data_IF_389045084719
#
_entry.id   IF_389045084719
#
_cell.length_a   1.000
_cell.length_b   1.000
_cell.length_c   1.000
_cell.angle_alpha   90.00
_cell.angle_beta   90.00
_cell.angle_gamma   90.00
#
_symmetry.space_group_name_H-M   'P 1'
#
loop_
_entity.id
_entity.type
_entity.pdbx_description
1 polymer ?
#
# COMPACT_ATOMS: atom_id res chain seq x y z
N UNK A 1 -7.89 -4.73 -15.37
CA UNK A 1 -6.67 -4.54 -16.55
C UNK A 1 -5.51 -4.46 -15.68
N UNK A 2 -4.76 -3.00 -15.28
CA UNK A 2 -3.87 -2.80 -14.96
C UNK A 2 -3.31 -3.71 -13.37
N UNK A 3 -4.45 -3.27 -12.26
CA UNK A 3 -4.00 -4.44 -11.21
C UNK A 3 -4.14 -6.04 -11.22
N UNK A 4 -5.28 -6.37 -12.09
CA UNK A 4 -4.92 -8.28 -12.78
C UNK A 4 -3.91 -8.24 -13.20
N UNK A 5 -2.95 -7.59 -14.39
CA UNK A 5 -1.75 -7.87 -14.77
C UNK A 5 -0.86 -7.36 -13.53
N UNK A 6 -0.95 -7.00 -12.57
CA UNK A 6 -0.02 -6.83 -11.82
C UNK A 6 -0.03 -8.24 -11.00
N UNK A 7 -0.95 -8.21 -10.43
CA UNK A 7 -1.12 -9.54 -10.19
C UNK A 7 -0.91 -11.17 -10.26
N UNK A 8 -0.51 -11.40 -11.75
CA UNK A 8 0.11 -12.06 -12.55
C UNK A 8 1.80 -11.91 -12.72
N UNK A 9 1.92 -10.65 -12.74
CA UNK A 9 3.16 -10.00 -12.08
C UNK A 9 4.31 -10.92 -11.44
N UNK A 10 3.30 -10.34 -10.42
CA UNK A 10 3.98 -10.64 -8.65
C UNK A 10 3.28 -11.87 -8.48
N UNK A 11 4.78 -12.36 -7.18
CA UNK A 11 4.59 -13.59 -6.35
C UNK A 11 3.23 -13.38 -5.41
N UNK A 12 3.19 -11.75 -4.54
CA UNK A 12 2.41 -11.54 -3.76
C UNK A 12 2.00 -10.06 -3.76
N UNK A 13 0.92 -9.72 -3.77
CA UNK A 13 0.06 -8.31 -3.64
C UNK A 13 -0.64 -7.92 -2.11
N UNK A 14 0.21 -7.12 -1.39
CA UNK A 14 -0.11 -6.77 0.04
C UNK A 14 -0.22 -5.50 0.05
N UNK A 15 -1.65 -5.10 0.15
CA UNK A 15 -1.99 -3.91 1.01
C UNK A 15 -1.43 -3.24 2.26
N UNK A 16 -1.14 -2.30 2.32
CA UNK A 16 -1.05 -1.69 3.40
C UNK A 16 -1.25 -0.18 3.24
N UNK A 17 -2.32 0.49 4.78
CA UNK A 17 -3.12 1.42 4.35
C UNK A 17 -2.91 2.46 5.95
N UNK A 18 -2.98 3.33 6.06
CA UNK A 18 -2.80 4.31 7.53
C UNK A 18 -4.95 4.74 7.47
N UNK A 19 -5.17 4.28 8.31
CA UNK A 19 -6.76 4.86 8.14
C UNK A 19 -7.24 5.64 9.62
N UNK A 20 -6.59 6.64 9.35
CA UNK A 20 -7.10 7.73 10.91
C UNK A 20 -8.27 8.10 10.68
N UNK A 21 -9.16 7.43 10.03
CA UNK A 21 -11.12 7.52 10.24
C UNK A 21 -11.16 7.09 11.53
N UNK A 22 -11.19 5.74 11.63
CA UNK A 22 -11.29 5.20 13.10
C UNK A 22 -11.15 5.79 14.54
N UNK A 23 -9.73 6.42 14.67
CA UNK A 23 -9.93 7.42 15.92
C UNK A 23 -10.18 8.34 16.28
N UNK A 24 -10.94 8.80 14.63
CA UNK A 24 -11.44 10.34 15.38
C UNK A 24 -12.62 10.31 15.96
N UNK A 25 -13.11 9.65 16.24
CA UNK A 25 -14.35 9.43 16.85
C UNK A 25 -15.55 9.48 15.44
N UNK A 26 -14.99 10.37 14.31
CA UNK A 26 -16.03 9.84 12.93
C UNK A 26 -16.72 9.41 12.34
N UNK A 27 -16.40 7.64 12.81
CA UNK A 27 -16.97 6.49 12.42
C UNK A 27 -16.50 5.08 13.32
N UNK A 28 -17.77 4.27 13.46
CA UNK A 28 -18.00 3.48 14.02
C UNK A 28 -17.00 2.07 13.62
N UNK A 29 -16.84 1.14 13.92
CA UNK A 29 -16.30 -0.07 13.25
C UNK A 29 -16.93 -0.86 12.24
N UNK A 30 -18.23 -0.27 11.79
CA UNK A 30 -18.67 -0.81 10.94
C UNK A 30 -18.57 0.18 9.32
N UNK A 31 -18.25 1.66 10.13
CA UNK A 31 -18.28 2.38 8.94
C UNK A 31 -16.74 2.14 8.55
N UNK A 32 -15.97 1.60 9.51
CA UNK A 32 -14.66 1.80 8.72
C UNK A 32 -14.68 0.10 7.84
N UNK A 33 -15.04 -1.07 8.49
CA UNK A 33 -15.87 -2.23 7.61
C UNK A 33 -16.31 -1.71 5.72
N UNK A 34 -16.96 -1.03 5.91
CA UNK A 34 -17.97 -0.47 4.74
C UNK A 34 -16.68 0.57 4.08
N UNK A 35 -16.39 1.39 5.05
CA UNK A 35 -15.08 2.10 3.96
C UNK A 35 -13.96 0.61 3.34
N UNK A 36 -13.83 -0.01 3.84
CA UNK A 36 -12.86 -1.54 3.11
C UNK A 36 -13.70 -1.98 2.34
N UNK A 37 -15.41 -2.50 2.40
CA UNK A 37 -15.69 -3.34 1.43
C UNK A 37 -15.92 -2.28 0.17
N UNK A 38 -15.87 -0.69 0.77
CA UNK A 38 -16.12 0.33 -0.64
C UNK A 38 -15.00 -0.06 -1.33
N UNK A 39 -13.58 0.40 -0.72
CA UNK A 39 -12.38 0.00 -1.50
C UNK A 39 -12.13 -1.47 -2.12
N UNK A 40 -12.59 -2.55 -1.15
CA UNK A 40 -12.42 -3.62 -2.55
C UNK A 40 -13.46 -3.77 -3.26
N UNK A 41 -14.42 -3.15 -3.40
CA UNK A 41 -15.53 -3.31 -4.11
C UNK A 41 -15.36 -2.86 -5.54
N UNK A 42 -14.33 -1.30 -5.67
CA UNK A 42 -13.89 -0.44 -6.54
C UNK A 42 -12.87 -1.02 -7.13
N UNK A 43 -11.91 -2.37 -6.29
CA UNK A 43 -10.66 -2.59 -6.70
C UNK A 43 -11.12 -3.56 -7.39
N UNK A 44 -11.88 -4.56 -6.89
CA UNK A 44 -13.07 -5.49 -7.82
C UNK A 44 -13.46 -4.88 -8.83
N UNK A 45 -14.34 -4.21 -9.40
CA UNK A 45 -14.52 -3.55 -10.60
C UNK A 45 -13.45 -3.17 -11.40
N UNK A 46 -12.59 -2.58 -11.30
CA UNK A 46 -11.03 -2.27 -11.63
C UNK A 46 -10.23 -3.65 -11.84
N UNK A 47 -10.87 -4.72 -11.80
CA UNK A 47 -10.08 -6.67 -12.03
C UNK A 47 -9.33 -6.48 -11.45
N UNK A 48 -9.03 -6.45 -10.04
CA UNK A 48 -8.10 -7.09 -9.02
C UNK A 48 -9.16 -7.99 -8.51
N UNK A 49 -8.73 -9.22 -8.31
CA UNK A 49 -9.59 -10.41 -8.01
C UNK A 49 -9.32 -11.07 -6.11
N UNK A 50 -8.28 -10.43 -6.07
CA UNK A 50 -8.28 -10.40 -4.68
C UNK A 50 -6.83 -9.39 -3.97
N UNK A 51 -6.39 -9.74 -2.70
CA UNK A 51 -4.56 -9.33 -2.46
C UNK A 51 -4.40 -10.58 -1.65
N UNK A 52 -3.49 -11.04 -1.57
CA UNK A 52 -3.20 -11.89 -0.61
C UNK A 52 -2.63 -11.64 0.39
N UNK A 53 -2.71 -10.56 1.33
CA UNK A 53 -3.35 -10.05 2.81
C UNK A 53 -3.35 -8.73 2.26
N UNK A 54 -4.15 -7.92 3.60
CA UNK A 54 -4.37 -6.68 3.35
C UNK A 54 -4.36 -6.65 4.96
N UNK A 55 -3.06 -5.12 5.33
CA UNK A 55 -2.87 -4.69 7.04
C UNK A 55 -3.36 -3.17 6.67
N UNK A 56 -3.88 -2.83 7.53
CA UNK A 56 -4.21 -1.54 7.94
C UNK A 56 -3.69 -0.91 9.95
N UNK A 57 -3.54 0.52 9.61
CA UNK A 57 -3.01 0.88 11.00
C UNK A 57 -4.29 1.71 11.12
N UNK A 58 -4.96 1.52 12.15
CA UNK A 58 -6.23 2.58 12.70
C UNK A 58 -5.93 3.58 13.16
N UNK A 59 -4.35 3.65 13.77
CA UNK A 59 -3.87 5.26 14.85
C UNK A 59 -4.07 6.10 14.28
N UNK A 60 -4.52 7.14 15.07
CA UNK A 60 -3.95 8.42 14.67
C UNK A 60 -2.33 9.02 14.30
N UNK A 61 -2.11 10.14 13.54
CA UNK A 61 -0.65 10.19 13.10
C UNK A 61 -0.34 10.41 14.88
N UNK A 62 -0.75 11.45 15.31
CA UNK A 62 0.32 11.80 16.63
C UNK A 62 0.47 10.64 18.42
N UNK A 63 -0.35 9.76 17.66
CA UNK A 63 0.28 8.06 18.37
C UNK A 63 1.18 7.60 18.29
N UNK A 64 2.21 7.85 16.71
CA UNK A 64 3.46 7.40 16.29
C UNK A 64 3.34 5.90 16.83
N UNK A 65 1.95 5.06 16.32
CA UNK A 65 2.31 3.72 16.18
C UNK A 65 3.25 2.63 15.57
N UNK A 66 3.53 1.53 15.92
CA UNK A 66 4.58 0.45 15.26
C UNK A 66 3.92 -0.13 13.63
N UNK A 67 2.67 0.15 13.67
CA UNK A 67 1.58 -0.35 12.69
C UNK A 67 1.68 1.18 11.97
N UNK A 68 1.47 1.63 11.76
CA UNK A 68 1.34 3.16 11.45
C UNK A 68 2.76 3.72 10.08
N UNK A 69 2.37 3.71 9.07
CA UNK A 69 3.03 4.29 8.21
C UNK A 69 3.80 5.70 8.68
N UNK A 70 5.20 5.96 8.95
CA UNK A 70 5.98 5.29 7.90
C UNK A 70 7.12 4.02 8.82
N UNK A 71 6.32 3.51 10.21
CA UNK A 71 6.56 2.38 10.60
C UNK A 71 6.70 0.71 9.93
N UNK A 72 7.13 0.09 9.68
CA UNK A 72 7.41 -1.46 9.15
C UNK A 72 6.58 -2.40 9.76
N UNK A 73 5.79 -2.16 10.85
CA UNK A 73 4.75 -3.26 11.55
C UNK A 73 3.97 -4.13 10.63
N UNK A 74 3.17 -3.59 9.85
CA UNK A 74 2.50 -4.09 8.65
C UNK A 74 3.10 -4.90 7.63
N UNK A 75 4.55 -4.02 7.28
CA UNK A 75 5.47 -5.42 6.47
C UNK A 75 5.73 -6.42 7.16
N UNK A 76 6.57 -6.03 8.55
CA UNK A 76 7.10 -7.38 9.55
C UNK A 76 5.71 -8.25 9.51
N UNK A 77 5.00 -8.21 9.61
CA UNK A 77 3.61 -9.00 9.75
C UNK A 77 2.98 -9.79 8.73
N UNK A 78 3.24 -8.83 7.39
CA UNK A 78 2.98 -9.53 5.87
C UNK A 78 4.19 -10.55 5.79
N UNK A 79 5.57 -10.25 6.12
CA UNK A 79 6.77 -11.37 6.24
C UNK A 79 6.01 -12.48 7.01
N UNK A 80 5.92 -12.41 8.14
CA UNK A 80 5.18 -13.47 9.09
C UNK A 80 4.31 -14.55 8.40
N UNK A 81 3.23 -14.07 7.90
CA UNK A 81 2.27 -14.47 7.04
C UNK A 81 2.74 -15.34 5.82
N UNK A 82 4.01 -14.52 5.40
CA UNK A 82 4.55 -14.94 3.67
C UNK A 82 5.97 -15.02 4.07
N UNK A 83 6.65 -15.87 4.76
CA UNK A 83 8.10 -15.83 4.90
C UNK A 83 8.78 -15.99 3.50
N UNK A 84 8.17 -16.02 2.48
CA UNK A 84 8.93 -15.96 1.03
C UNK A 84 9.03 -14.63 0.31
N UNK A 85 8.69 -13.59 0.98
CA UNK A 85 8.81 -12.26 0.73
C UNK A 85 10.40 -11.86 0.81
N UNK A 86 10.67 -11.01 -0.61
CA UNK A 86 11.80 -11.39 -0.63
C UNK A 86 12.30 -9.95 -0.56
N UNK A 87 12.57 -9.07 0.19
CA UNK A 87 12.49 -7.42 0.26
C UNK A 87 13.35 -6.86 -0.38
N UNK A 88 14.06 -7.31 -1.05
CA UNK A 88 15.59 -6.90 -2.05
C UNK A 88 14.71 -6.90 -3.28
N UNK A 89 13.57 -7.86 -3.96
CA UNK A 89 12.86 -7.91 -4.97
C UNK A 89 11.46 -7.31 -4.27
N UNK A 90 11.07 -6.98 -3.71
CA UNK A 90 9.93 -6.03 -3.27
C UNK A 90 9.83 -4.67 -3.98
N UNK A 91 8.46 -4.15 -4.24
CA UNK A 91 8.49 -2.86 -4.68
C UNK A 91 7.16 -2.31 -3.92
N UNK A 92 7.50 -1.26 -2.84
CA UNK A 92 6.56 -0.68 -2.70
C UNK A 92 5.76 0.78 -4.02
N UNK A 93 4.89 0.44 -3.44
CA UNK A 93 4.04 1.14 -4.70
C UNK A 93 3.21 2.11 -3.42
N UNK A 94 3.37 3.99 -3.46
CA UNK A 94 2.32 4.47 -3.03
C UNK A 94 2.53 5.79 -3.37
N UNK A 95 1.40 6.86 -2.98
CA UNK A 95 1.79 8.24 -3.22
C UNK A 95 1.80 9.36 -2.33
N UNK A 96 2.56 9.01 -0.81
CA UNK A 96 2.52 10.10 -0.29
C UNK A 96 3.64 9.34 0.24
N UNK A 97 4.66 10.93 1.41
CA UNK A 97 5.99 10.68 1.65
C UNK A 97 5.95 9.04 3.18
N UNK A 98 5.12 8.76 3.36
CA UNK A 98 5.13 8.02 4.88
C UNK A 98 5.11 6.76 3.68
N UNK A 99 5.06 6.36 2.89
CA UNK A 99 4.90 4.87 1.93
C UNK A 99 6.35 4.74 1.26
N UNK A 100 7.40 6.13 0.61
CA UNK A 100 8.60 5.90 0.34
C UNK A 100 9.55 5.67 2.02
N UNK A 101 8.67 6.43 2.96
CA UNK A 101 9.76 6.16 4.41
C UNK A 101 9.43 4.85 4.74
N UNK A 102 8.11 4.07 4.57
CA UNK A 102 8.14 2.90 5.01
C UNK A 102 9.31 1.68 4.20
N UNK A 103 9.29 1.66 3.02
CA UNK A 103 9.88 1.24 1.98
C UNK A 103 11.60 1.15 2.31
N UNK A 104 11.80 2.72 2.59
CA UNK A 104 13.45 2.98 3.60
C UNK A 104 14.00 2.17 4.42
N UNK A 105 12.45 1.73 5.48
CA UNK A 105 12.92 0.77 6.75
C UNK A 105 13.73 -0.58 6.67
N UNK A 106 13.58 -1.39 5.00
CA UNK A 106 13.38 -2.41 4.68
C UNK A 106 14.31 -2.43 3.24
N UNK A 107 14.65 -1.37 2.98
CA UNK A 107 15.66 -1.03 1.31
C UNK A 107 14.48 -1.65 0.62
N UNK A 108 13.49 -1.26 0.24
CA UNK A 108 12.52 -1.76 -0.95
C UNK A 108 12.41 -1.01 -2.03
N UNK A 109 12.59 -1.15 -3.29
CA UNK A 109 12.07 -0.30 -4.60
C UNK A 109 11.28 0.30 -4.00
N UNK A 110 11.42 1.72 -4.50
CA UNK A 110 10.27 3.11 -4.12
C UNK A 110 9.62 3.45 -5.68
N UNK A 111 8.48 3.44 -5.40
CA UNK A 111 7.32 4.03 -6.88
C UNK A 111 6.53 4.80 -6.18
N UNK A 112 6.82 5.82 -6.76
CA UNK A 112 5.77 7.28 -6.88
C UNK A 112 4.97 6.67 -7.71
N UNK A 113 3.52 6.56 -7.07
CA UNK A 113 2.26 7.39 -8.25
C UNK A 113 1.97 8.80 -8.03
N UNK A 114 1.73 9.95 -9.27
CA UNK A 114 1.84 11.01 -9.36
C UNK A 114 0.45 11.41 -8.09
N UNK A 115 0.82 12.28 -6.99
CA UNK A 115 -0.64 12.82 -6.29
C UNK A 115 -0.12 14.51 -5.81
N UNK A 116 -1.00 14.98 -6.52
CA UNK A 116 -0.64 17.06 -6.38
C UNK A 116 -0.86 16.77 -5.13
N UNK A 117 -1.38 16.55 -4.08
CA UNK A 117 -1.28 16.41 -2.46
C UNK A 117 0.23 16.34 -1.80
N UNK A 118 0.99 15.95 -2.87
CA UNK A 118 2.25 15.51 -1.53
C UNK A 118 3.66 15.88 -2.83
N UNK A 119 4.12 16.93 -2.29
CA UNK A 119 5.75 17.21 -3.17
C UNK A 119 6.44 16.33 -2.13
N UNK A 120 7.44 15.53 -2.76
CA UNK A 120 8.76 14.69 -2.19
C UNK A 120 9.40 14.09 -3.25
N UNK A 121 10.99 14.10 -3.02
CA UNK A 121 11.82 13.58 -4.04
C UNK A 121 12.31 12.15 -3.59
N UNK A 122 11.93 11.62 -2.53
CA UNK A 122 12.20 10.27 -1.65
C UNK A 122 11.60 8.97 -2.64
N UNK A 123 12.37 8.87 -3.77
CA UNK A 123 11.36 7.58 -4.87
C UNK A 123 12.70 7.06 -5.67
N UNK A 124 12.67 5.93 -6.08
CA UNK A 124 13.43 5.25 -7.07
C UNK A 124 12.58 5.72 -8.54
N UNK A 125 11.34 5.48 -8.93
CA UNK A 125 10.74 5.51 -10.20
C UNK A 125 9.17 6.79 -10.04
N UNK A 126 9.09 7.40 -10.88
CA UNK A 126 7.66 8.07 -10.71
C UNK A 126 6.67 7.66 -11.75
N UNK A 127 5.72 7.15 -11.60
CA UNK A 127 4.66 7.28 -12.38
C UNK A 127 3.88 8.07 -12.43
N UNK A 128 2.86 8.32 -13.86
CA UNK A 128 1.82 9.14 -13.41
C UNK A 128 0.47 8.27 -13.03
N UNK A 129 0.51 7.40 -13.11
CA UNK A 129 -0.98 6.44 -12.57
C UNK A 129 -0.26 5.22 -12.47
N UNK A 130 -0.75 4.23 -11.46
CA UNK A 130 -0.66 2.95 -11.06
C UNK A 130 -0.41 1.94 -12.84
N UNK A 131 -1.61 2.08 -13.95
CA UNK A 131 -1.49 1.95 -15.29
C UNK A 131 -0.36 2.13 -16.02
N UNK A 132 0.27 3.08 -15.66
CA UNK A 132 1.56 3.48 -16.46
C UNK A 132 2.72 2.55 -15.81
N UNK A 133 2.93 2.61 -14.24
CA UNK A 133 3.63 1.75 -14.18
C UNK A 133 3.64 0.34 -14.27
N UNK A 134 2.51 -0.32 -14.11
CA UNK A 134 2.70 -1.46 -14.56
C UNK A 134 2.55 -2.05 -16.39
N UNK A 135 2.54 -0.70 -17.19
CA UNK A 135 2.86 -1.01 -18.22
C UNK A 135 4.01 -0.91 -18.34
N UNK A 136 5.21 0.03 -17.68
CA UNK A 136 6.54 -0.08 -17.64
C UNK A 136 7.13 -1.40 -16.95
N UNK A 137 6.26 -2.20 -16.63
CA UNK A 137 6.95 -3.27 -15.64
C UNK A 137 6.78 -4.50 -16.82
N UNK A 138 5.88 -4.59 -17.74
CA UNK A 138 5.79 -5.57 -19.18
C UNK A 138 6.19 -5.41 -19.87
N UNK A 139 7.25 -4.54 -20.00
CA UNK A 139 8.24 -4.19 -21.02
C UNK A 139 9.30 -4.99 -20.57
#
# INVERSE_FOLDING_TARGET
MALEKLQQMVKRLVMVTNQQGVHRKVMNEKDLENVHLKLYNSLKNKGLSYFDASFYAPYLKEESHEWRKPKNGMLLKAKSYFPDIDWSKAIMVGDSPGDMQLADTLGITKVKIANPQFSFDNQDYTYADLGAFVAAMSK
#
